data_IF_125571649987
#
_entry.id   IF_125571649987
#
_cell.length_a   1.000
_cell.length_b   1.000
_cell.length_c   1.000
_cell.angle_alpha   90.00
_cell.angle_beta   90.00
_cell.angle_gamma   90.00
#
_symmetry.space_group_name_H-M   'P 1'
#
loop_
_entity.id
_entity.type
_entity.pdbx_description
1 polymer ?
#
# COMPACT_ATOMS: atom_id res chain seq x y z
N UNK A 1 43.15 22.57 -2.20
CA UNK A 1 42.53 21.97 -2.63
C UNK A 1 43.08 20.87 -3.64
N UNK A 2 42.47 19.79 -4.04
CA UNK A 2 43.56 18.32 -3.73
C UNK A 2 42.94 18.72 -5.30
N UNK A 3 44.02 18.10 -6.03
CA UNK A 3 43.33 17.93 -7.54
C UNK A 3 42.77 16.50 -7.87
N UNK A 4 43.38 16.07 -6.88
CA UNK A 4 43.38 14.46 -7.28
C UNK A 4 41.56 13.92 -6.86
N UNK A 5 41.27 14.84 -5.86
CA UNK A 5 39.81 14.86 -5.22
C UNK A 5 38.59 15.50 -6.24
N UNK A 6 38.88 16.27 -6.91
CA UNK A 6 38.13 16.82 -7.97
C UNK A 6 37.75 16.22 -9.35
N UNK A 7 39.12 15.45 -9.52
CA UNK A 7 39.30 14.48 -11.25
C UNK A 7 38.46 13.30 -10.53
N UNK A 8 38.79 12.84 -9.11
CA UNK A 8 37.35 11.81 -8.90
C UNK A 8 35.68 12.35 -9.07
N UNK A 9 36.02 13.21 -8.15
CA UNK A 9 34.53 13.91 -8.28
C UNK A 9 34.09 13.94 -10.42
N UNK A 10 34.76 14.16 -11.12
CA UNK A 10 34.42 15.05 -12.13
C UNK A 10 34.27 13.43 -13.31
N UNK A 11 35.31 12.38 -13.01
CA UNK A 11 34.91 11.03 -13.34
C UNK A 11 33.54 10.80 -12.93
N UNK A 12 33.25 10.52 -12.05
CA UNK A 12 31.90 10.34 -11.24
C UNK A 12 30.39 10.77 -12.18
N UNK A 13 30.70 11.51 -11.94
CA UNK A 13 29.63 13.04 -13.22
C UNK A 13 29.41 12.45 -14.33
N UNK A 14 30.59 12.08 -15.13
CA UNK A 14 31.04 11.24 -16.53
C UNK A 14 30.39 10.12 -16.64
N UNK A 15 30.43 9.14 -15.12
CA UNK A 15 29.84 7.63 -14.83
C UNK A 15 28.22 8.27 -15.13
N UNK A 16 27.55 8.44 -14.09
CA UNK A 16 26.40 8.86 -14.08
C UNK A 16 25.95 9.67 -15.50
N UNK A 17 26.38 10.44 -16.08
CA UNK A 17 25.77 11.02 -17.00
C UNK A 17 25.87 9.84 -18.11
N UNK A 18 26.67 8.66 -18.49
CA UNK A 18 27.40 7.84 -19.51
C UNK A 18 25.81 7.01 -19.06
N UNK A 19 25.91 6.21 -17.54
CA UNK A 19 24.85 6.01 -17.49
C UNK A 19 23.32 6.04 -17.59
N UNK A 20 22.81 7.38 -17.51
CA UNK A 20 21.76 7.79 -17.59
C UNK A 20 21.81 8.00 -19.25
N UNK A 21 22.55 7.95 -20.07
CA UNK A 21 22.60 8.36 -21.80
C UNK A 21 21.95 6.72 -22.13
N UNK A 22 22.76 5.65 -21.44
CA UNK A 22 22.27 4.64 -21.94
C UNK A 22 20.91 4.00 -21.63
N UNK A 23 20.32 4.33 -20.50
CA UNK A 23 18.91 4.19 -19.84
C UNK A 23 18.09 4.87 -20.76
N UNK A 24 18.52 6.03 -21.16
CA UNK A 24 17.23 6.82 -21.99
C UNK A 24 17.35 6.38 -23.51
N UNK A 25 18.33 5.33 -24.03
CA UNK A 25 18.33 4.82 -24.98
C UNK A 25 19.38 4.85 -25.67
N UNK A 26 19.97 3.64 -26.97
CA UNK A 26 21.00 4.00 -27.46
C UNK A 26 21.08 4.63 -28.20
N UNK A 27 22.28 5.69 -28.47
CA UNK A 27 22.31 6.28 -29.85
C UNK A 27 22.05 7.94 -29.35
N UNK A 28 22.25 8.58 -27.64
CA UNK A 28 21.47 9.58 -26.88
C UNK A 28 22.51 10.31 -26.55
N UNK A 29 22.18 11.53 -26.71
CA UNK A 29 23.26 12.42 -25.57
C UNK A 29 22.15 13.16 -24.37
N UNK A 30 23.38 12.76 -23.68
CA UNK A 30 22.79 12.67 -21.92
C UNK A 30 23.92 14.04 -21.56
N UNK A 31 23.01 15.28 -21.26
CA UNK A 31 23.70 16.68 -20.28
C UNK A 31 23.60 16.69 -19.23
N UNK A 32 24.79 16.40 -18.25
CA UNK A 32 25.30 16.60 -16.85
C UNK A 32 23.92 17.17 -16.18
N UNK A 33 23.41 16.62 -15.23
CA UNK A 33 22.08 17.17 -14.65
C UNK A 33 22.57 17.35 -13.05
N UNK A 34 23.16 17.94 -12.57
CA UNK A 34 23.63 18.05 -11.16
C UNK A 34 22.61 17.99 -10.08
N UNK A 35 20.93 18.24 -10.20
CA UNK A 35 19.64 17.82 -9.25
C UNK A 35 19.51 16.36 -9.66
N UNK A 36 19.42 16.02 -10.64
CA UNK A 36 19.73 14.56 -11.05
C UNK A 36 20.69 13.57 -10.15
N UNK A 37 21.63 13.98 -10.51
CA UNK A 37 22.71 13.30 -9.90
C UNK A 37 22.95 13.09 -8.18
N UNK A 38 22.60 14.61 -7.78
CA UNK A 38 21.82 14.85 -6.03
C UNK A 38 20.99 13.56 -5.98
N UNK A 39 19.87 13.61 -6.53
CA UNK A 39 19.20 12.19 -6.43
C UNK A 39 19.65 11.27 -6.30
N UNK A 40 20.43 10.91 -7.40
CA UNK A 40 20.87 9.44 -7.68
C UNK A 40 21.90 9.20 -6.26
N UNK A 41 22.71 10.26 -6.15
CA UNK A 41 23.53 10.13 -4.66
C UNK A 41 22.75 9.78 -3.49
N UNK A 42 21.71 10.50 -3.60
CA UNK A 42 20.81 10.07 -2.21
C UNK A 42 20.11 9.08 -2.22
N UNK A 43 19.97 8.44 -2.90
CA UNK A 43 19.54 7.37 -3.40
C UNK A 43 19.99 6.23 -2.98
N UNK A 44 21.56 6.36 -3.21
CA UNK A 44 22.18 5.07 -3.25
C UNK A 44 22.69 5.35 -1.64
N UNK A 45 22.94 6.42 -1.22
CA UNK A 45 22.99 6.67 0.13
C UNK A 45 21.67 5.60 1.19
N UNK A 46 20.88 5.85 0.82
CA UNK A 46 19.36 5.42 1.52
C UNK A 46 19.58 4.26 1.36
N UNK A 47 19.92 3.31 0.19
CA UNK A 47 19.91 2.19 0.02
C UNK A 47 20.77 1.60 1.08
N UNK A 48 22.02 1.92 1.18
CA UNK A 48 23.13 1.35 2.54
C UNK A 48 22.24 1.55 3.36
N UNK A 49 22.14 3.05 3.70
CA UNK A 49 21.37 2.57 4.90
C UNK A 49 19.80 1.77 5.27
N UNK A 50 19.44 1.49 4.57
CA UNK A 50 18.27 0.58 4.64
C UNK A 50 18.69 -0.77 5.03
N UNK A 51 20.09 -1.28 4.25
CA UNK A 51 20.48 -2.38 4.15
C UNK A 51 21.09 -2.46 5.60
N UNK A 52 21.53 -1.39 6.42
CA UNK A 52 22.40 -1.81 7.36
C UNK A 52 21.35 -1.74 8.35
N UNK A 53 20.21 -0.97 8.24
CA UNK A 53 18.93 -1.22 8.89
C UNK A 53 18.76 -2.40 9.26
N UNK A 54 18.51 -3.41 8.33
CA UNK A 54 18.21 -4.84 8.04
C UNK A 54 18.98 -5.64 9.05
N UNK A 55 20.09 -5.35 8.73
CA UNK A 55 21.67 -6.35 9.46
C UNK A 55 21.10 -6.02 11.08
N UNK A 56 21.02 -4.73 11.06
CA UNK A 56 20.43 -4.35 12.60
C UNK A 56 19.28 -4.66 12.92
N UNK A 57 18.63 -5.85 12.91
CA UNK A 57 17.54 -6.61 12.91
C UNK A 57 16.36 -5.36 12.66
N UNK A 58 16.05 -4.26 11.69
CA UNK A 58 14.98 -3.78 10.79
C UNK A 58 15.38 -2.59 11.90
N UNK A 59 16.23 -2.00 12.60
CA UNK A 59 16.31 -0.94 13.26
C UNK A 59 15.67 0.61 12.44
N UNK A 60 14.60 1.27 12.75
CA UNK A 60 13.88 2.11 12.40
C UNK A 60 13.01 1.86 11.36
N UNK A 61 12.39 0.81 11.49
CA UNK A 61 11.74 0.23 10.56
C UNK A 61 10.93 0.12 11.82
N UNK A 62 8.91 0.66 10.72
CA UNK A 62 8.44 0.81 11.86
C UNK A 62 6.74 0.78 11.07
N UNK A 63 5.79 0.35 11.58
CA UNK A 63 4.49 -0.27 10.80
C UNK A 63 3.29 0.85 11.56
N UNK A 64 2.90 1.54 10.63
CA UNK A 64 1.68 2.73 11.09
C UNK A 64 0.55 2.04 10.09
N UNK A 65 -0.66 2.79 10.95
CA UNK A 65 -2.00 2.23 10.29
C UNK A 65 -2.77 3.47 10.21
N UNK A 66 -3.60 3.00 8.92
CA UNK A 66 -5.03 3.41 8.59
C UNK A 66 -5.83 3.57 8.68
N UNK A 67 -7.41 3.80 9.35
CA UNK A 67 -8.28 3.47 9.29
C UNK A 67 -8.95 3.16 8.03
N UNK A 68 -9.97 1.64 8.24
CA UNK A 68 -10.92 1.59 7.23
C UNK A 68 -12.03 1.60 7.55
N UNK A 69 -13.15 2.11 7.54
CA UNK A 69 -14.63 2.57 7.56
C UNK A 69 -15.40 1.63 6.92
N UNK A 70 -16.91 1.14 7.86
CA UNK A 70 -17.65 0.75 6.86
C UNK A 70 -18.36 1.93 6.16
N UNK A 71 -18.60 2.02 5.29
CA UNK A 71 -19.44 2.81 3.97
C UNK A 71 -21.13 2.99 4.10
N UNK A 72 -21.30 1.32 4.41
CA UNK A 72 -22.80 1.23 4.39
C UNK A 72 -23.84 1.77 4.96
N UNK A 73 -23.66 1.97 6.40
CA UNK A 73 -24.18 2.90 7.38
C UNK A 73 -24.39 4.93 6.70
N UNK A 74 -23.57 5.26 6.18
CA UNK A 74 -23.07 6.55 5.97
C UNK A 74 -23.94 7.13 4.55
N UNK A 75 -25.11 7.39 5.05
CA UNK A 75 -26.20 7.73 4.29
C UNK A 75 -26.44 9.55 3.96
N UNK A 76 -26.56 9.82 2.96
CA UNK A 76 -26.62 11.18 2.57
C UNK A 76 -27.65 12.36 3.14
N UNK A 77 -27.82 11.47 3.94
CA UNK A 77 -29.22 11.96 5.02
C UNK A 77 -28.46 12.65 6.33
N UNK A 78 -27.52 11.61 6.61
CA UNK A 78 -27.19 12.11 8.27
C UNK A 78 -25.29 12.41 7.94
N UNK A 79 -25.47 13.71 7.89
CA UNK A 79 -23.58 14.46 7.74
C UNK A 79 -22.86 14.45 9.36
N UNK A 80 -23.07 13.40 9.98
CA UNK A 80 -21.98 12.96 10.70
C UNK A 80 -21.68 11.44 10.43
N UNK A 81 -20.00 11.93 10.18
CA UNK A 81 -18.93 10.98 10.49
C UNK A 81 -19.08 10.65 12.29
N UNK A 82 -19.41 11.00 13.21
CA UNK A 82 -19.43 10.39 14.58
C UNK A 82 -20.37 9.64 14.32
N UNK A 83 -19.71 8.40 14.78
CA UNK A 83 -20.08 7.18 14.98
C UNK A 83 -20.51 5.98 13.82
N UNK A 84 -19.29 6.18 12.65
CA UNK A 84 -18.81 5.48 11.87
C UNK A 84 -17.67 4.34 12.20
N UNK A 85 -18.18 2.96 12.16
CA UNK A 85 -17.49 1.80 12.54
C UNK A 85 -16.24 1.85 12.03
N UNK A 86 -15.29 1.84 12.63
CA UNK A 86 -14.16 1.05 12.36
C UNK A 86 -13.69 -0.41 12.46
N UNK A 87 -13.44 -0.85 11.08
CA UNK A 87 -13.70 -2.18 10.59
C UNK A 87 -12.25 -2.91 10.31
N UNK A 88 -11.89 -2.16 10.51
CA UNK A 88 -9.86 -2.65 10.00
C UNK A 88 -9.14 -1.61 9.87
N UNK A 89 -7.50 -1.72 9.82
CA UNK A 89 -6.99 -0.71 9.06
C UNK A 89 -5.95 -1.22 8.45
N UNK A 90 -5.23 -0.74 7.19
CA UNK A 90 -3.90 -0.73 6.30
C UNK A 90 -2.82 -0.68 7.66
N UNK A 91 -2.01 -1.73 7.16
CA UNK A 91 -0.49 -1.43 7.65
C UNK A 91 0.42 -0.90 6.59
N UNK A 92 1.04 0.67 6.83
CA UNK A 92 1.78 1.27 6.21
C UNK A 92 3.23 1.00 6.52
N UNK A 93 4.14 1.21 5.83
CA UNK A 93 5.39 0.32 6.15
C UNK A 93 6.48 2.16 6.37
N UNK A 94 6.90 2.40 7.56
CA UNK A 94 7.76 3.72 8.01
C UNK A 94 9.29 3.54 8.23
N UNK A 95 10.19 4.11 7.75
CA UNK A 95 11.32 3.70 7.99
C UNK A 95 11.68 5.31 8.62
N UNK A 96 12.40 5.19 9.79
CA UNK A 96 13.28 6.47 10.20
C UNK A 96 14.81 6.29 10.40
N UNK A 97 15.20 7.52 10.02
CA UNK A 97 16.96 7.62 10.42
C UNK A 97 17.28 8.75 10.83
N UNK A 98 18.20 9.14 11.44
CA UNK A 98 18.86 10.58 11.75
C UNK A 98 19.24 11.67 10.47
N UNK A 99 19.30 10.86 9.33
CA UNK A 99 19.50 11.66 8.45
C UNK A 99 18.20 11.85 7.42
N UNK A 100 17.83 10.98 7.26
CA UNK A 100 16.16 11.56 6.45
C UNK A 100 15.24 11.40 7.01
N UNK A 101 15.30 11.47 8.47
CA UNK A 101 13.63 11.44 9.43
C UNK A 101 13.28 10.45 9.21
N UNK A 102 11.39 10.95 8.99
CA UNK A 102 10.67 9.57 8.83
C UNK A 102 10.20 9.43 7.55
N UNK A 103 10.57 8.03 6.81
CA UNK A 103 9.49 8.08 4.86
C UNK A 103 8.90 6.97 4.97
N UNK A 104 8.56 7.55 3.98
CA UNK A 104 7.42 6.78 3.84
C UNK A 104 7.28 5.33 2.80
N UNK A 105 6.16 4.65 2.46
CA UNK A 105 6.67 3.44 1.85
C UNK A 105 6.93 3.91 0.49
N UNK A 106 6.15 4.92 -0.09
CA UNK A 106 6.33 5.12 -1.51
C UNK A 106 7.73 5.79 -1.65
N UNK A 107 8.52 5.98 -0.63
CA UNK A 107 10.25 6.57 -0.70
C UNK A 107 11.22 5.46 -0.56
N UNK A 108 10.99 4.30 0.10
CA UNK A 108 11.97 3.15 0.66
C UNK A 108 11.26 1.78 0.11
N UNK A 109 10.14 1.52 -0.51
CA UNK A 109 9.94 0.55 -0.84
C UNK A 109 10.50 0.01 -2.38
N UNK A 110 10.49 0.94 -3.41
CA UNK A 110 11.00 0.88 -4.93
C UNK A 110 13.01 0.78 -4.55
N UNK A 111 12.92 1.47 -3.51
CA UNK A 111 15.08 0.54 -3.09
C UNK A 111 14.76 -0.34 -2.55
N UNK A 112 14.11 -0.91 -1.96
CA UNK A 112 13.84 -2.15 -1.13
C UNK A 112 13.92 -3.42 -2.57
N UNK A 113 12.71 -3.28 -3.14
CA UNK A 113 12.58 -3.84 -4.52
C UNK A 113 13.89 -4.26 -5.45
N UNK A 114 14.62 -2.94 -5.50
CA UNK A 114 15.54 -3.02 -6.61
C UNK A 114 17.06 -3.38 -5.97
N UNK A 115 16.99 -3.32 -4.51
CA UNK A 115 17.99 -3.63 -3.56
C UNK A 115 17.98 -5.59 -3.80
N UNK A 116 16.88 -6.13 -3.84
CA UNK A 116 16.28 -6.97 -2.68
C UNK A 116 15.92 -7.21 -1.34
N UNK A 117 16.11 -5.94 -0.98
CA UNK A 117 15.80 -5.97 0.71
C UNK A 117 14.39 -6.29 0.66
N UNK A 118 13.43 -6.20 -0.09
CA UNK A 118 11.87 -6.07 -0.34
C UNK A 118 11.66 -7.85 0.60
N UNK A 119 12.27 -8.46 0.03
CA UNK A 119 11.65 -10.15 0.58
C UNK A 119 11.96 -10.19 2.70
N UNK A 120 13.22 -9.72 2.99
CA UNK A 120 13.48 -10.29 4.61
C UNK A 120 12.51 -8.93 5.03
N UNK A 121 12.32 -7.75 4.79
CA UNK A 121 11.94 -6.45 4.88
C UNK A 121 10.11 -7.38 4.96
N UNK A 122 10.00 -8.03 3.79
CA UNK A 122 8.30 -8.02 4.00
C UNK A 122 7.85 -9.47 5.01
N UNK A 123 8.70 -10.30 5.07
CA UNK A 123 8.74 -11.07 6.27
C UNK A 123 8.59 -10.42 7.24
N UNK A 124 9.47 -9.51 7.62
CA UNK A 124 9.04 -9.03 8.83
C UNK A 124 8.04 -7.88 8.85
N UNK A 125 7.69 -7.25 8.07
CA UNK A 125 6.36 -5.93 8.06
C UNK A 125 5.52 -7.83 8.12
N UNK A 126 4.79 -8.94 7.23
CA UNK A 126 4.06 -9.94 7.98
C UNK A 126 4.00 -10.03 9.00
N UNK A 127 5.11 -10.51 9.72
CA UNK A 127 5.44 -10.98 11.26
C UNK A 127 4.96 -9.23 12.19
N UNK A 128 4.85 -8.55 11.86
CA UNK A 128 4.80 -7.45 12.44
C UNK A 128 3.45 -7.21 12.66
N UNK A 129 2.49 -7.11 11.07
CA UNK A 129 1.29 -6.78 11.26
C UNK A 129 0.71 -7.76 11.29
N UNK A 130 0.66 -9.27 11.31
CA UNK A 130 -0.37 -9.79 11.96
C UNK A 130 -0.20 -10.21 13.07
N UNK A 131 0.98 -9.85 14.36
CA UNK A 131 1.27 -9.87 15.25
C UNK A 131 0.29 -8.65 16.48
N UNK A 132 0.48 -7.50 15.43
CA UNK A 132 -0.44 -6.57 15.81
C UNK A 132 -2.04 -6.45 15.59
N UNK A 133 -2.52 -7.23 14.18
CA UNK A 133 -3.72 -7.80 14.05
C UNK A 133 -4.29 -8.45 15.37
N UNK A 134 -3.50 -9.42 15.60
CA UNK A 134 -3.92 -10.30 16.52
C UNK A 134 -4.45 -9.73 18.44
N UNK A 135 -3.18 -8.58 18.58
CA UNK A 135 -3.63 -7.89 19.69
C UNK A 135 -4.75 -6.93 19.69
N UNK A 136 -4.93 -6.46 18.38
CA UNK A 136 -6.66 -5.77 18.43
C UNK A 136 -7.95 -6.56 18.30
N UNK A 137 -7.08 -8.19 17.56
CA UNK A 137 -8.75 -8.65 17.78
C UNK A 137 -8.51 -9.71 19.06
N UNK A 138 -7.91 -8.78 20.42
CA UNK A 138 -8.70 -9.45 21.73
C UNK A 138 -9.52 -8.09 21.89
N UNK A 139 -10.00 -6.47 21.57
CA UNK A 139 -10.71 -5.66 21.79
C UNK A 139 -11.73 -5.94 20.88
N UNK A 140 -11.46 -6.10 19.44
CA UNK A 140 -12.58 -6.97 18.29
C UNK A 140 -12.31 -7.91 17.53
N UNK A 141 -13.35 -9.14 17.57
CA UNK A 141 -12.41 -10.33 16.94
C UNK A 141 -13.02 -10.62 15.62
N UNK A 142 -13.69 -9.27 15.15
CA UNK A 142 -13.80 -9.12 13.38
C UNK A 142 -13.10 -7.92 13.00
N UNK A 143 -12.18 -7.07 13.84
CA UNK A 143 -11.11 -6.59 13.32
C UNK A 143 -10.01 -6.30 12.18
N UNK A 144 -10.05 -5.92 10.86
CA UNK A 144 -9.25 -6.59 9.72
C UNK A 144 -7.73 -6.05 9.56
N UNK A 145 -6.83 -6.55 9.82
CA UNK A 145 -5.68 -5.91 9.08
C UNK A 145 -5.24 -5.73 7.66
N UNK A 146 -5.21 -5.52 6.67
CA UNK A 146 -4.50 -5.24 5.32
C UNK A 146 -2.88 -5.09 5.45
N UNK A 147 -1.96 -5.77 4.53
CA UNK A 147 -0.64 -5.35 4.05
C UNK A 147 -0.79 -5.47 2.40
N UNK A 148 -0.06 -4.96 2.14
CA UNK A 148 0.57 -4.70 1.04
C UNK A 148 1.50 -5.43 0.82
N UNK A 149 1.72 -6.57 -0.31
CA UNK A 149 2.20 -7.30 -0.66
C UNK A 149 3.26 -6.82 -2.39
N UNK A 150 4.76 -6.59 -2.61
CA UNK A 150 5.32 -6.15 -3.35
C UNK A 150 5.39 -7.00 -4.33
N UNK A 151 5.31 -7.01 -5.86
CA UNK A 151 5.30 -8.08 -6.83
C UNK A 151 6.94 -8.55 -6.99
N UNK A 152 7.74 -8.45 -6.55
CA UNK A 152 9.05 -8.72 -6.06
C UNK A 152 9.23 -9.55 -4.83
N UNK A 153 8.26 -9.56 -3.91
CA UNK A 153 8.51 -10.97 -3.05
C UNK A 153 7.50 -12.29 -3.75
N UNK A 154 6.78 -12.15 -4.72
CA UNK A 154 6.67 -13.65 -5.66
C UNK A 154 7.79 -13.68 -6.04
N UNK A 155 8.46 -13.11 -6.90
CA UNK A 155 9.79 -13.45 -7.61
C UNK A 155 10.88 -14.04 -6.70
N UNK A 156 11.27 -13.37 -5.42
CA UNK A 156 12.31 -13.56 -4.87
C UNK A 156 12.28 -14.46 -3.09
N UNK A 157 10.84 -14.70 -2.94
CA UNK A 157 10.65 -15.25 -1.81
C UNK A 157 9.63 -16.19 -1.90
N UNK A 158 9.42 -17.37 -1.37
CA UNK A 158 8.32 -18.41 -0.89
C UNK A 158 7.34 -17.35 -0.51
N UNK A 159 6.56 -16.10 -1.27
CA UNK A 159 5.44 -16.23 -0.09
C UNK A 159 4.77 -16.70 0.37
N UNK A 160 4.63 -17.61 -0.16
CA UNK A 160 2.59 -18.75 0.59
C UNK A 160 3.80 -18.96 1.88
N UNK A 161 5.03 -19.39 2.39
CA UNK A 161 5.56 -19.79 3.05
C UNK A 161 5.58 -18.92 4.16
N UNK A 162 6.53 -17.70 3.50
CA UNK A 162 6.43 -16.30 4.20
C UNK A 162 5.22 -16.32 5.17
N UNK A 163 3.99 -16.64 4.31
CA UNK A 163 3.24 -15.89 5.27
C UNK A 163 2.47 -16.97 5.61
N UNK A 164 2.43 -18.21 5.71
CA UNK A 164 2.21 -19.27 6.90
C UNK A 164 3.08 -19.00 8.15
N UNK A 165 4.71 -19.05 7.65
CA UNK A 165 5.49 -18.59 9.29
C UNK A 165 4.90 -17.20 9.45
N UNK A 166 4.27 -16.48 9.14
CA UNK A 166 3.71 -15.07 9.68
C UNK A 166 2.52 -15.62 10.40
N UNK A 167 1.83 -16.30 9.94
CA UNK A 167 0.41 -16.49 11.10
C UNK A 167 0.67 -17.56 11.71
N UNK A 168 1.78 -18.74 11.96
CA UNK A 168 2.34 -19.27 12.30
C UNK A 168 3.06 -18.56 13.73
N UNK A 169 3.29 -17.91 13.55
CA UNK A 169 4.31 -16.65 14.38
C UNK A 169 3.63 -15.70 15.53
N UNK A 170 2.99 -15.18 14.72
CA UNK A 170 1.12 -14.29 15.25
C UNK A 170 -0.06 -15.40 16.02
N UNK A 171 -0.14 -16.23 15.61
CA UNK A 171 -1.36 -16.60 16.24
C UNK A 171 -2.57 -16.14 15.90
N UNK A 172 -2.95 -15.02 14.55
CA UNK A 172 -3.88 -14.43 14.44
C UNK A 172 -4.92 -15.85 13.60
N UNK A 173 -6.18 -14.89 13.76
CA UNK A 173 -7.02 -15.89 13.03
C UNK A 173 -7.13 -15.84 11.44
N UNK A 174 -6.82 -16.46 10.44
CA UNK A 174 -6.40 -16.07 9.11
C UNK A 174 -7.19 -15.29 8.42
N UNK A 175 -9.03 -15.29 8.90
CA UNK A 175 -10.12 -14.55 8.37
C UNK A 175 -9.90 -13.42 8.38
N UNK A 176 -9.16 -12.62 9.71
CA UNK A 176 -8.53 -11.26 9.68
C UNK A 176 -8.13 -10.55 9.60
N UNK A 177 -6.96 -11.34 8.32
CA UNK A 177 -6.35 -10.95 7.33
C UNK A 177 -6.22 -10.76 5.94
N UNK A 178 -5.67 -9.50 5.00
CA UNK A 178 -6.32 -9.40 4.36
C UNK A 178 -4.81 -8.78 3.66
N UNK A 179 -4.44 -9.73 2.22
CA UNK A 179 -3.25 -9.06 1.35
C UNK A 179 -3.64 -8.42 0.68
N UNK A 180 -2.84 -7.41 0.28
CA UNK A 180 -3.42 -6.46 -0.96
C UNK A 180 -2.56 -6.82 -2.06
N UNK A 181 -2.77 -6.24 -3.42
CA UNK A 181 -1.62 -6.21 -4.55
C UNK A 181 -2.45 -5.35 -5.66
N UNK A 182 -1.48 -4.85 -6.16
CA UNK A 182 -1.57 -3.67 -7.38
C UNK A 182 -2.21 -4.32 -8.22
N UNK A 183 -3.08 -3.55 -9.13
CA UNK A 183 -3.82 -4.20 -10.48
C UNK A 183 -2.44 -4.79 -11.25
N UNK A 184 -1.30 -3.84 -11.43
CA UNK A 184 -0.07 -3.63 -12.48
C UNK A 184 0.88 -4.64 -11.99
N UNK A 185 1.04 -5.79 -11.63
CA UNK A 185 2.32 -6.55 -11.48
C UNK A 185 2.36 -7.74 -13.16
N UNK A 186 4.08 -8.11 -12.96
CA UNK A 186 4.43 -8.48 -14.23
C UNK A 186 5.00 -10.08 -14.03
N UNK A 187 3.73 -10.53 -13.01
CA UNK A 187 3.55 -12.09 -12.70
C UNK A 187 3.10 -12.88 -13.63
N UNK A 188 2.93 -13.91 -14.14
CA UNK A 188 2.53 -14.72 -15.21
C UNK A 188 0.69 -14.84 -14.40
N UNK A 189 -0.26 -14.85 -15.44
CA UNK A 189 -1.37 -14.98 -14.50
C UNK A 189 -1.71 -16.18 -13.84
N UNK A 190 -0.94 -17.33 -14.68
CA UNK A 190 -1.27 -19.02 -14.19
C UNK A 190 -0.59 -18.75 -12.45
N UNK A 191 0.80 -18.40 -12.45
CA UNK A 191 0.87 -18.50 -11.08
C UNK A 191 0.57 -17.69 -10.24
N UNK A 192 0.49 -16.49 -10.38
CA UNK A 192 -0.52 -15.55 -9.67
C UNK A 192 -1.85 -16.31 -9.24
N UNK A 193 -2.43 -17.03 -9.90
CA UNK A 193 -3.89 -17.77 -9.73
C UNK A 193 -3.44 -18.96 -8.80
N UNK A 194 -2.39 -19.76 -8.96
CA UNK A 194 -2.05 -20.80 -7.86
C UNK A 194 -1.90 -20.47 -6.30
N UNK A 195 -0.91 -19.07 -6.46
CA UNK A 195 -0.49 -18.35 -5.09
C UNK A 195 -1.95 -18.22 -4.36
N UNK A 196 -2.65 -17.47 -4.70
CA UNK A 196 -4.18 -16.78 -4.65
C UNK A 196 -5.00 -18.06 -4.31
N UNK A 197 -4.59 -18.99 -4.78
CA UNK A 197 -5.81 -20.38 -4.29
C UNK A 197 -5.27 -20.59 -3.28
N UNK A 198 -3.48 -20.74 -2.57
CA UNK A 198 -2.95 -20.45 -1.55
C UNK A 198 -4.00 -20.37 -0.30
N UNK A 199 -3.79 -18.50 -0.23
CA UNK A 199 -3.91 -17.82 0.41
C UNK A 199 -5.55 -18.21 0.72
N UNK A 200 -6.29 -18.45 -0.44
CA UNK A 200 -7.83 -18.82 -0.09
C UNK A 200 -8.08 -20.15 0.67
N UNK A 201 -7.46 -21.03 0.44
CA UNK A 201 -7.13 -22.36 1.29
C UNK A 201 -6.70 -22.31 2.52
N UNK A 202 -5.90 -21.24 2.84
CA UNK A 202 -5.50 -20.43 4.12
C UNK A 202 -6.26 -19.96 5.07
N UNK A 203 -7.98 -19.63 4.08
CA UNK A 203 -8.63 -18.47 4.20
C UNK A 203 -8.19 -16.87 4.67
N UNK A 204 -6.90 -16.62 3.68
CA UNK A 204 -6.64 -15.02 4.17
C UNK A 204 -7.84 -14.65 2.77
N UNK A 205 -8.00 -13.36 3.08
CA UNK A 205 -8.66 -12.51 1.70
C UNK A 205 -7.66 -11.68 0.98
N UNK A 206 -8.53 -11.57 0.18
CA UNK A 206 -7.25 -11.07 -0.95
C UNK A 206 -7.45 -9.38 -1.29
N UNK A 207 -7.04 -8.32 -1.49
CA UNK A 207 -7.98 -7.42 -1.86
C UNK A 207 -6.96 -6.94 -3.69
N UNK A 208 -7.71 -6.05 -3.89
CA UNK A 208 -7.06 -5.36 -5.17
C UNK A 208 -6.72 -4.22 -4.59
N UNK A 209 -5.52 -4.07 -5.12
CA UNK A 209 -5.27 -2.28 -4.97
C UNK A 209 -4.71 -1.24 -6.23
N UNK A 210 -5.00 -0.34 -5.54
CA UNK A 210 -4.75 1.01 -6.67
C UNK A 210 -5.49 0.38 -8.30
N UNK A 211 -6.80 0.22 -8.13
CA UNK A 211 -7.61 -0.44 -9.26
C UNK A 211 -7.71 0.74 -9.99
N UNK A 212 -7.32 0.93 -11.55
CA UNK A 212 -7.79 1.74 -12.53
C UNK A 212 -6.86 2.58 -12.69
N UNK A 213 -5.32 2.40 -12.43
CA UNK A 213 -4.44 3.03 -12.09
C UNK A 213 -3.37 2.74 -13.49
N UNK A 214 -4.01 1.31 -13.98
CA UNK A 214 -3.26 0.80 -14.93
C UNK A 214 -4.13 0.16 -16.00
N UNK A 215 -3.48 -1.20 -17.00
CA UNK A 215 -4.49 -1.52 -17.72
C UNK A 215 -5.31 -2.38 -17.58
N UNK A 216 -6.26 -2.21 -17.23
CA UNK A 216 -7.31 -2.88 -16.40
C UNK A 216 -7.90 -4.29 -17.17
N UNK A 217 -7.64 -5.55 -16.90
CA UNK A 217 -8.00 -6.62 -17.57
C UNK A 217 -8.92 -7.05 -17.09
N UNK A 218 -10.57 -6.47 -17.58
CA UNK A 218 -11.42 -6.71 -16.45
C UNK A 218 -11.71 -8.82 -16.56
N UNK A 219 -11.11 -9.27 -17.05
CA UNK A 219 -11.21 -10.63 -17.92
C UNK A 219 -10.41 -11.02 -16.57
N UNK A 220 -9.41 -10.57 -16.09
CA UNK A 220 -8.66 -11.08 -15.09
C UNK A 220 -8.71 -11.08 -13.62
N UNK A 221 -9.50 -10.00 -13.64
CA UNK A 221 -10.32 -9.46 -12.06
C UNK A 221 -11.27 -10.71 -11.82
N UNK A 222 -11.98 -11.30 -12.85
CA UNK A 222 -12.98 -12.28 -12.57
C UNK A 222 -12.29 -13.37 -12.00
N UNK A 223 -11.19 -13.48 -12.61
CA UNK A 223 -10.62 -15.25 -12.03
C UNK A 223 -9.53 -14.79 -10.64
N UNK A 224 -9.31 -13.68 -10.44
CA UNK A 224 -8.70 -13.64 -8.84
C UNK A 224 -9.36 -13.74 -7.68
N UNK A 225 -10.91 -13.87 -7.94
CA UNK A 225 -11.43 -14.18 -6.70
C UNK A 225 -11.32 -13.03 -5.41
N UNK A 226 -11.00 -12.16 -5.90
CA UNK A 226 -10.38 -10.98 -4.94
C UNK A 226 -11.65 -10.68 -3.96
N UNK A 227 -11.54 -10.18 -3.08
CA UNK A 227 -12.78 -9.77 -1.99
C UNK A 227 -13.33 -8.23 -1.80
N UNK A 228 -11.93 -7.37 -2.46
CA UNK A 228 -12.15 -5.88 -2.15
C UNK A 228 -11.71 -5.39 -3.21
N UNK A 229 -12.57 -4.61 -4.15
CA UNK A 229 -11.36 -3.46 -5.09
C UNK A 229 -11.35 -2.36 -4.54
N UNK A 230 -9.87 -1.84 -4.65
CA UNK A 230 -9.87 -0.88 -3.56
C UNK A 230 -9.41 0.48 -4.75
N UNK A 231 -10.87 1.95 -4.85
CA UNK A 231 -10.42 2.04 -5.98
C UNK A 231 -8.72 3.42 -5.82
N UNK A 232 -8.34 3.42 -5.96
CA UNK A 232 -6.95 4.89 -6.01
C UNK A 232 -7.61 6.11 -5.83
N UNK A 233 -7.36 6.46 -5.14
CA UNK A 233 -7.22 8.50 -4.50
C UNK A 233 -7.52 8.83 -5.58
N UNK A 234 -7.18 9.08 -7.06
CA UNK A 234 -7.17 9.86 -8.15
C UNK A 234 -8.51 9.50 -9.07
N UNK A 235 -9.13 8.61 -9.10
CA UNK A 235 -11.08 8.40 -8.83
C UNK A 235 -12.03 9.17 -7.64
N UNK A 236 -11.89 9.29 -6.58
CA UNK A 236 -12.43 10.35 -5.58
C UNK A 236 -11.80 11.21 -5.83
N UNK A 237 -10.88 12.06 -6.17
CA UNK A 237 -10.30 13.24 -6.13
C UNK A 237 -10.81 13.56 -7.26
N UNK A 238 -10.84 13.24 -8.34
CA UNK A 238 -11.80 13.68 -9.47
C UNK A 238 -13.08 13.79 -9.44
N UNK A 239 -13.51 12.90 -8.69
CA UNK A 239 -15.37 12.33 -8.60
C UNK A 239 -16.06 13.61 -7.39
N UNK A 240 -15.31 14.64 -6.81
CA UNK A 240 -15.95 15.31 -5.67
C UNK A 240 -15.52 16.78 -6.36
N UNK A 241 -14.55 16.68 -7.50
CA UNK A 241 -14.89 18.38 -8.03
C UNK A 241 -16.06 18.75 -8.29
N UNK A 242 -16.32 20.13 -8.27
CA UNK A 242 -17.43 20.59 -8.63
C UNK A 242 -17.79 20.74 -10.21
N UNK A 243 -16.54 20.78 -11.29
CA UNK A 243 -16.79 21.02 -12.39
C UNK A 243 -16.07 19.62 -12.95
N UNK A 244 -17.02 18.28 -13.61
CA UNK A 244 -16.25 17.37 -14.31
C UNK A 244 -16.69 15.96 -13.78
N UNK A 245 -17.13 16.73 -12.50
CA UNK A 245 -17.23 15.25 -12.00
C UNK A 245 -18.16 14.09 -11.13
N UNK A 246 -18.96 14.91 -12.48
CA UNK A 246 -20.22 14.03 -12.75
C UNK A 246 -20.07 12.67 -13.54
N UNK A 247 -19.09 12.33 -14.63
CA UNK A 247 -18.81 11.67 -15.42
C UNK A 247 -17.68 11.10 -14.51
N UNK A 248 -17.10 11.09 -13.63
CA UNK A 248 -16.19 9.93 -12.63
C UNK A 248 -17.10 9.30 -12.01
N UNK A 249 -17.68 10.11 -11.10
CA UNK A 249 -19.09 9.50 -10.20
C UNK A 249 -19.84 8.23 -11.18
N UNK A 250 -20.01 8.63 -12.25
CA UNK A 250 -20.29 7.13 -13.15
C UNK A 250 -19.88 6.40 -13.02
N UNK A 251 -18.37 6.40 -13.71
CA UNK A 251 -17.12 5.89 -13.85
C UNK A 251 -17.31 4.64 -12.05
N UNK A 252 -17.08 5.65 -11.54
CA UNK A 252 -17.15 4.74 -10.05
C UNK A 252 -18.72 3.91 -10.01
N UNK A 253 -19.78 4.59 -10.02
CA UNK A 253 -20.85 3.62 -10.23
C UNK A 253 -20.85 2.44 -11.06
N UNK A 254 -20.18 2.36 -12.29
CA UNK A 254 -20.15 1.05 -12.89
C UNK A 254 -19.13 0.41 -12.55
N UNK A 255 -17.92 0.57 -11.75
CA UNK A 255 -17.31 -0.24 -11.36
C UNK A 255 -17.47 -0.65 -10.18
N UNK A 256 -18.06 -0.22 -8.99
CA UNK A 256 -18.82 -0.54 -7.52
C UNK A 256 -20.02 -1.77 -7.98
N UNK A 257 -20.94 -1.51 -9.31
CA UNK A 257 -21.96 -2.30 -9.90
C UNK A 257 -21.39 -3.95 -10.34
N UNK A 258 -19.99 -3.45 -11.14
CA UNK A 258 -19.68 -4.82 -11.44
C UNK A 258 -18.82 -5.28 -10.68
N UNK A 259 -18.06 -5.13 -9.52
CA UNK A 259 -17.86 -5.45 -8.05
C UNK A 259 -18.63 -6.40 -7.51
N UNK A 260 -20.03 -5.73 -7.19
CA UNK A 260 -20.99 -6.40 -6.33
C UNK A 260 -21.24 -7.61 -7.40
N UNK A 261 -21.61 -7.65 -9.02
CA UNK A 261 -21.61 -8.67 -9.76
C UNK A 261 -21.49 -9.89 -9.64
N UNK A 262 -19.68 -9.43 -9.17
CA UNK A 262 -18.49 -10.49 -9.02
C UNK A 262 -18.47 -11.12 -8.04
N UNK A 263 -19.36 -10.18 -7.05
CA UNK A 263 -19.15 -11.04 -5.34
C UNK A 263 -18.12 -9.81 -4.40
N UNK A 264 -17.79 -8.93 -5.24
CA UNK A 264 -16.31 -7.93 -4.32
C UNK A 264 -17.04 -6.88 -3.88
N UNK A 265 -16.63 -6.52 -2.92
CA UNK A 265 -16.81 -5.34 -1.85
C UNK A 265 -15.65 -3.86 -3.16
N UNK A 266 -16.19 -3.39 -2.30
CA UNK A 266 -15.12 -1.45 -3.44
C UNK A 266 -15.25 -0.82 -1.78
N UNK A 267 -13.68 -0.57 -2.10
CA UNK A 267 -13.18 0.53 -1.36
C UNK A 267 -13.14 1.96 -2.12
N UNK A 268 -13.48 2.77 -1.21
CA UNK A 268 -13.11 4.35 -2.34
C UNK A 268 -11.79 4.56 -0.81
N UNK A 269 -11.01 5.43 -1.85
CA UNK A 269 -9.70 5.96 -1.15
C UNK A 269 -9.78 7.32 -1.36
N UNK A 270 -8.75 7.47 -0.43
CA UNK A 270 -8.60 9.24 -0.52
C UNK A 270 -9.76 9.80 0.13
N UNK A 271 -10.35 9.69 0.78
CA UNK A 271 -11.64 10.25 1.09
C UNK A 271 -11.24 11.21 2.63
N UNK A 272 -11.07 12.83 1.92
CA UNK A 272 -10.43 13.40 2.68
C UNK A 272 -11.57 14.65 3.72
N UNK A 273 -12.83 14.56 3.37
CA UNK A 273 -13.89 15.75 3.81
C UNK A 273 -15.37 14.84 4.06
N UNK A 274 -16.32 15.82 5.49
CA UNK A 274 -17.94 15.40 5.60
C UNK A 274 -18.49 15.92 3.63
N UNK A 275 -17.98 16.86 2.79
CA UNK A 275 -18.41 16.62 1.68
C UNK A 275 -17.97 15.67 0.77
N UNK A 276 -17.06 15.18 0.85
CA UNK A 276 -16.92 14.22 0.26
C UNK A 276 -17.83 13.21 0.36
N UNK A 277 -18.06 12.54 1.34
CA UNK A 277 -19.00 11.58 2.05
C UNK A 277 -20.51 12.11 0.91
N UNK A 278 -20.74 13.19 1.50
CA UNK A 278 -21.89 13.62 0.64
C UNK A 278 -22.24 13.00 -0.48
N UNK A 279 -21.31 13.26 -1.56
CA UNK A 279 -21.13 13.63 -3.02
C UNK A 279 -20.83 11.77 -3.00
N UNK A 280 -20.10 10.85 -2.06
CA UNK A 280 -19.65 9.76 -2.74
C UNK A 280 -20.82 8.51 -2.05
N UNK A 281 -21.40 8.25 -1.09
CA UNK A 281 -22.06 8.16 -0.30
C UNK A 281 -23.91 7.20 -0.95
N UNK A 282 -24.28 8.00 -2.06
CA UNK A 282 -24.95 7.64 -3.26
C UNK A 282 -24.57 6.34 -3.76
N UNK A 283 -23.22 6.70 -4.04
CA UNK A 283 -22.51 5.66 -4.82
C UNK A 283 -22.90 4.06 -4.33
N UNK A 284 -22.99 4.02 -3.09
CA UNK A 284 -22.94 2.66 -2.19
C UNK A 284 -21.76 1.91 -2.20
N UNK A 285 -20.61 2.58 -2.12
CA UNK A 285 -19.82 1.91 -2.01
C UNK A 285 -19.81 1.01 -0.37
N UNK A 286 -18.66 0.00 -0.07
CA UNK A 286 -19.04 -0.87 0.77
C UNK A 286 -17.92 -0.24 2.52
N UNK A 287 -16.76 0.05 1.46
CA UNK A 287 -15.74 0.77 2.48
C UNK A 287 -15.11 2.45 2.37
N UNK A 288 -15.12 2.97 2.94
CA UNK A 288 -13.82 4.46 2.82
C UNK A 288 -12.52 3.98 3.79
N UNK A 289 -11.90 4.74 2.83
CA UNK A 289 -10.32 5.15 3.65
C UNK A 289 -9.97 6.72 3.30
N UNK A 290 -9.66 7.20 4.26
CA UNK A 290 -8.59 8.80 3.80
C UNK A 290 -8.45 9.22 4.97
N UNK A 291 -8.01 10.49 4.86
CA UNK A 291 -7.93 11.42 6.37
C UNK A 291 -8.93 12.35 6.71
N UNK A 292 -10.03 12.07 6.23
CA UNK A 292 -11.35 12.14 6.92
C UNK A 292 -11.26 11.35 8.13
N UNK A 293 -10.97 9.74 8.52
CA UNK A 293 -11.53 9.21 9.54
C UNK A 293 -9.59 8.97 10.11
N UNK A 294 -8.62 9.05 9.63
CA UNK A 294 -7.65 9.36 10.24
C UNK A 294 -6.50 9.08 8.81
N UNK A 295 -5.26 9.78 9.60
CA UNK A 295 -4.11 9.71 8.69
C UNK A 295 -3.28 8.37 9.08
N UNK A 296 -2.42 7.80 8.20
CA UNK A 296 -1.76 6.70 9.16
C UNK A 296 -0.93 7.11 10.20
N UNK A 297 -1.08 6.29 11.67
CA UNK A 297 -0.53 7.00 12.95
C UNK A 297 0.20 5.48 13.25
N UNK A 298 0.95 5.92 14.10
CA UNK A 298 1.62 4.87 15.21
C UNK A 298 0.23 3.52 16.23
N UNK A 299 0.75 2.70 16.06
CA UNK A 299 0.32 1.47 16.66
C UNK A 299 -0.94 1.81 18.11
N UNK A 300 0.17 2.68 19.15
CA UNK A 300 -0.31 3.26 20.30
C UNK A 300 -1.27 4.52 20.02
N UNK A 301 -1.19 5.42 18.87
CA UNK A 301 -2.27 6.78 18.13
C UNK A 301 -3.54 5.94 17.67
N UNK A 302 -3.20 4.99 17.23
CA UNK A 302 -4.35 4.47 16.48
C UNK A 302 -5.58 4.10 17.38
N UNK A 303 -4.96 3.16 18.50
CA UNK A 303 -5.66 2.45 19.81
C UNK A 303 -6.31 3.83 20.22
N UNK A 304 -5.39 5.34 20.80
CA UNK A 304 -6.37 6.13 21.43
C UNK A 304 -7.01 6.91 20.58
N UNK A 305 -7.12 6.87 19.90
CA UNK A 305 -7.72 7.92 18.31
C UNK A 305 -9.43 6.60 18.46
N UNK A 306 -9.29 5.63 18.23
CA UNK A 306 -10.44 4.61 17.18
C UNK A 306 -10.80 3.67 18.48
N UNK A 307 -10.58 4.18 19.47
CA UNK A 307 -10.70 2.44 21.12
C UNK A 307 -12.27 2.70 20.90
N UNK A 308 -13.21 3.72 20.94
CA UNK A 308 -14.67 3.76 21.43
C UNK A 308 -15.43 3.04 19.24
N UNK A 309 -14.70 2.81 18.87
CA UNK A 309 -15.24 2.66 17.49
C UNK A 309 -14.61 1.14 17.34
N UNK A 310 -13.83 0.98 17.79
CA UNK A 310 -13.10 -0.81 17.65
C UNK A 310 -13.71 -1.95 18.68
N UNK A 311 -14.16 -1.02 20.05
CA UNK A 311 -14.62 -2.38 21.16
C UNK A 311 -15.97 -2.15 20.11
N UNK A 312 -15.90 -4.08 20.68
CA UNK A 312 -17.57 -4.11 20.14
C UNK A 312 -17.98 -4.22 21.75
N UNK A 313 -19.48 -3.49 21.54
CA UNK A 313 -20.30 -3.52 22.51
C UNK A 313 -20.78 -4.63 23.05
#
# INVERSE_FOLDING_TARGET
VNESGELKELLKKADFSLSMGKRSGKNNLYLFNSIEYTKHINKLYLREKLRDSVKENFKGFEMYYQPVVDASKLSSCSNKVDGVKVIGAEALLRWSCPEFGLLGADQIVPILEESGLIAPVGRWILIKTFTQCKMWNEYNKRFHMSVNLSYMQFERSDIVLDVQMALEKSGVNPENVILEITESGYIDHVELQKILDEFHAMKIRVDIDDFGTGYSNLRYIQNLHANTLKLDYSFVHKAVLDKGGESERKVIEYIINMAHDLGMNVCLEGVESESDVEILAPLKADKYQGYLFGKPMSPYAFIDENRKFIVDE
#
